data_IF_659429875507
#
_entry.id   IF_659429875507
#
_cell.length_a   1.000
_cell.length_b   1.000
_cell.length_c   1.000
_cell.angle_alpha   90.00
_cell.angle_beta   90.00
_cell.angle_gamma   90.00
#
_symmetry.space_group_name_H-M   'P 1'
#
loop_
_entity.id
_entity.type
_entity.pdbx_description
1 polymer ?
#
# COMPACT_ATOMS: atom_id res chain seq x y z
N UNK A 1 -28.27 25.34 16.73
CA UNK A 1 -27.22 24.65 15.73
C UNK A 1 -26.23 24.59 15.94
N UNK A 2 -25.38 23.39 16.02
CA UNK A 2 -23.88 23.43 15.89
C UNK A 2 -22.90 24.36 14.57
N UNK A 3 -22.59 24.83 14.94
CA UNK A 3 -21.55 26.17 13.91
C UNK A 3 -21.19 25.06 12.65
N UNK A 4 -20.62 24.02 12.94
CA UNK A 4 -20.49 23.36 11.54
C UNK A 4 -20.91 22.78 10.90
N UNK A 5 -22.44 22.57 11.42
CA UNK A 5 -23.57 21.95 10.45
C UNK A 5 -24.21 23.35 9.34
N UNK A 6 -23.76 24.59 9.85
CA UNK A 6 -24.31 25.64 9.07
C UNK A 6 -23.36 25.98 8.38
N UNK A 7 -22.02 25.77 8.78
CA UNK A 7 -20.69 25.84 7.68
C UNK A 7 -21.17 24.66 6.30
N UNK A 8 -21.18 23.73 6.62
CA UNK A 8 -21.73 22.50 5.95
C UNK A 8 -22.38 22.69 5.12
N UNK A 9 -23.79 23.22 4.64
CA UNK A 9 -24.91 23.69 4.75
C UNK A 9 -24.78 24.44 3.53
N UNK A 10 -23.43 25.76 3.44
CA UNK A 10 -23.37 26.88 2.84
C UNK A 10 -22.43 26.37 1.88
N UNK A 11 -21.56 25.53 2.11
CA UNK A 11 -20.76 24.89 1.13
C UNK A 11 -21.21 24.32 0.52
N UNK A 12 -22.25 23.47 1.02
CA UNK A 12 -23.08 22.53 -0.32
C UNK A 12 -23.76 23.50 -1.57
N UNK A 13 -24.58 24.86 -0.31
CA UNK A 13 -25.12 25.74 -1.77
C UNK A 13 -24.32 26.39 -3.10
N UNK A 14 -22.94 26.62 -2.16
CA UNK A 14 -22.32 27.16 -3.49
C UNK A 14 -21.47 25.64 -4.02
N UNK A 15 -21.45 24.74 -4.27
CA UNK A 15 -20.80 23.58 -4.82
C UNK A 15 -21.86 22.79 -5.49
N UNK A 16 -23.02 22.66 -5.28
CA UNK A 16 -24.20 22.22 -5.89
C UNK A 16 -24.38 22.23 -7.49
N UNK A 17 -24.28 24.02 -8.10
CA UNK A 17 -24.60 24.13 -9.68
C UNK A 17 -23.36 23.55 -10.17
N UNK A 18 -22.04 23.39 -10.04
CA UNK A 18 -21.07 22.97 -10.20
C UNK A 18 -20.33 21.75 -10.27
N UNK A 19 -21.09 20.75 -8.95
CA UNK A 19 -20.52 19.69 -8.88
C UNK A 19 -21.36 18.87 -8.84
N UNK A 20 -21.62 17.33 -9.81
CA UNK A 20 -22.51 16.70 -9.36
C UNK A 20 -21.70 15.21 -8.48
N UNK A 21 -22.31 15.29 -7.36
CA UNK A 21 -22.50 14.25 -6.32
C UNK A 21 -23.32 13.31 -6.09
N UNK A 22 -23.24 12.23 -6.63
CA UNK A 22 -24.25 10.95 -6.63
C UNK A 22 -23.81 10.05 -5.94
N UNK A 23 -24.36 9.55 -4.75
CA UNK A 23 -23.98 8.46 -3.87
C UNK A 23 -24.62 6.90 -3.96
N UNK A 24 -23.92 5.86 -4.32
CA UNK A 24 -24.81 4.53 -4.09
C UNK A 24 -25.80 4.31 -3.23
N UNK A 25 -25.40 4.51 -2.43
CA UNK A 25 -26.28 4.39 -0.82
C UNK A 25 -27.84 5.32 -1.24
N UNK A 26 -27.71 6.27 -2.18
CA UNK A 26 -29.10 7.21 -2.55
C UNK A 26 -29.85 6.84 -3.64
N UNK A 27 -29.44 6.91 -4.56
CA UNK A 27 -29.83 6.29 -5.25
C UNK A 27 -30.17 4.97 -6.34
N UNK A 28 -28.98 3.91 -6.11
CA UNK A 28 -29.27 2.41 -5.99
C UNK A 28 -29.15 1.33 -4.77
N UNK A 29 -29.54 2.00 -3.42
CA UNK A 29 -29.66 1.27 -2.54
C UNK A 29 -30.08 0.10 -2.45
N UNK A 30 -31.05 -0.01 -3.57
CA UNK A 30 -31.95 -1.61 -3.34
C UNK A 30 -31.14 -2.64 -5.28
N UNK A 31 -30.80 -1.65 -5.93
CA UNK A 31 -29.98 -2.55 -6.62
C UNK A 31 -29.23 -3.13 -6.69
N UNK A 32 -28.03 -2.38 -5.82
CA UNK A 32 -26.77 -2.32 -5.44
C UNK A 32 -26.34 -3.75 -4.79
N UNK A 33 -25.49 -4.45 -4.40
CA UNK A 33 -25.31 -4.94 -3.00
C UNK A 33 -24.32 -4.31 -2.22
N UNK A 34 -24.73 -4.54 -0.95
CA UNK A 34 -23.37 -3.79 -0.02
C UNK A 34 -22.10 -4.07 0.04
N UNK A 35 -21.63 -2.97 0.14
CA UNK A 35 -19.81 -3.01 0.04
C UNK A 35 -19.83 -3.25 1.99
N UNK A 36 -18.65 -4.64 1.53
CA UNK A 36 -18.41 -5.40 2.46
C UNK A 36 -16.56 -4.61 2.96
N UNK A 37 -16.14 -4.36 3.56
CA UNK A 37 -14.40 -4.11 3.83
C UNK A 37 -14.19 -5.20 4.85
N UNK A 38 -13.14 -5.59 4.48
CA UNK A 38 -12.93 -6.95 5.45
C UNK A 38 -11.00 -6.78 5.94
N UNK A 39 -10.31 -6.05 6.79
CA UNK A 39 -9.49 -6.42 7.06
C UNK A 39 -8.48 -7.52 7.33
N UNK A 40 -8.07 -8.00 6.56
CA UNK A 40 -7.14 -9.43 6.85
C UNK A 40 -5.30 -9.03 7.47
N UNK A 41 -5.47 -9.63 8.11
CA UNK A 41 -4.08 -9.75 8.90
C UNK A 41 -3.33 -10.94 8.25
N UNK A 42 -1.71 -10.55 7.61
CA UNK A 42 -1.08 -11.54 7.50
C UNK A 42 0.00 -11.06 8.08
N UNK A 43 0.93 -12.07 8.36
CA UNK A 43 2.28 -11.97 8.88
C UNK A 43 3.18 -11.85 7.50
N UNK A 44 4.53 -11.94 7.95
CA UNK A 44 5.44 -11.68 6.75
C UNK A 44 5.92 -13.19 6.69
N UNK A 45 6.43 -13.51 5.22
CA UNK A 45 7.09 -15.00 4.88
C UNK A 45 8.30 -14.99 5.78
N UNK A 46 8.72 -16.55 5.91
CA UNK A 46 10.01 -16.41 6.26
C UNK A 46 11.08 -15.63 5.17
N UNK A 47 10.95 -15.84 4.08
CA UNK A 47 11.96 -14.75 3.30
C UNK A 47 11.72 -13.43 3.16
N UNK A 48 10.26 -12.80 3.53
CA UNK A 48 10.13 -11.42 3.91
C UNK A 48 10.74 -10.95 5.61
N UNK A 49 10.77 -11.87 6.29
CA UNK A 49 11.44 -11.77 7.44
C UNK A 49 12.78 -11.32 7.33
N UNK A 50 13.68 -12.19 6.82
CA UNK A 50 15.19 -12.67 6.37
C UNK A 50 15.26 -10.74 5.65
N UNK A 51 14.46 -10.29 4.75
CA UNK A 51 15.01 -9.85 4.20
C UNK A 51 14.60 -8.22 4.91
N UNK A 52 13.85 -8.24 5.64
CA UNK A 52 13.20 -7.20 6.60
C UNK A 52 14.46 -6.76 7.52
N UNK A 53 14.55 -7.46 8.10
CA UNK A 53 15.82 -7.87 9.36
C UNK A 53 17.23 -6.81 8.68
N UNK A 54 17.34 -7.55 7.40
CA UNK A 54 18.66 -7.40 6.78
C UNK A 54 18.66 -6.06 6.40
N UNK A 55 17.33 -5.26 5.69
CA UNK A 55 17.17 -3.62 5.28
C UNK A 55 17.45 -3.19 6.26
N UNK A 56 16.47 -3.11 7.26
CA UNK A 56 16.88 -2.67 8.72
C UNK A 56 18.04 -2.13 9.34
N UNK A 57 18.88 -3.53 9.57
CA UNK A 57 19.91 -3.80 9.69
C UNK A 57 21.47 -3.02 9.31
N UNK A 58 21.50 -3.54 7.83
CA UNK A 58 22.73 -3.25 7.11
C UNK A 58 22.22 -2.42 5.42
N UNK A 59 20.74 -2.32 5.35
CA UNK A 59 20.20 -1.01 4.53
C UNK A 59 21.17 0.21 4.27
N UNK A 60 21.74 0.64 3.13
CA UNK A 60 22.51 2.04 2.82
C UNK A 60 21.10 2.83 2.73
N UNK A 61 19.65 3.01 2.49
CA UNK A 61 19.01 3.72 3.10
C UNK A 61 18.53 4.28 4.15
N UNK A 62 18.39 3.24 4.83
CA UNK A 62 18.36 3.29 6.56
C UNK A 62 20.09 4.13 7.30
N UNK A 63 21.11 3.42 6.93
CA UNK A 63 22.15 3.99 7.56
C UNK A 63 22.38 5.38 7.08
N UNK A 64 21.91 5.94 5.46
CA UNK A 64 21.97 7.30 5.56
C UNK A 64 21.22 8.28 6.28
N UNK A 65 19.99 7.88 6.87
CA UNK A 65 19.26 8.60 7.58
C UNK A 65 19.57 8.13 9.02
N UNK A 66 19.87 6.85 9.35
CA UNK A 66 20.84 7.47 10.62
C UNK A 66 21.77 7.99 11.36
N UNK A 67 22.41 8.55 9.96
CA UNK A 67 23.45 9.21 10.09
C UNK A 67 23.35 10.65 9.82
N UNK A 68 22.43 10.62 9.11
CA UNK A 68 21.77 12.35 9.25
C UNK A 68 22.01 12.91 7.73
N UNK A 69 22.82 12.00 6.75
CA UNK A 69 23.21 12.26 5.46
C UNK A 69 21.73 12.60 4.53
N UNK A 70 21.02 11.73 4.75
CA UNK A 70 19.37 12.01 4.06
C UNK A 70 18.21 12.30 5.23
N UNK A 71 17.58 13.23 5.11
CA UNK A 71 16.96 13.19 6.03
C UNK A 71 15.32 12.90 5.51
N UNK A 72 14.82 12.59 4.36
CA UNK A 72 13.92 12.17 4.01
C UNK A 72 13.53 10.35 3.92
N UNK A 73 12.56 9.87 5.11
CA UNK A 73 12.37 7.96 4.92
C UNK A 73 11.55 7.64 3.72
N UNK A 74 11.41 8.03 3.30
CA UNK A 74 10.64 7.95 1.73
C UNK A 74 10.75 6.75 0.75
N UNK A 75 12.02 7.16 0.70
CA UNK A 75 13.21 5.76 -0.01
C UNK A 75 12.79 4.60 0.66
N UNK A 76 13.11 4.71 1.94
CA UNK A 76 13.63 3.73 2.73
C UNK A 76 11.95 2.69 3.06
N UNK A 77 10.80 3.64 3.41
CA UNK A 77 9.27 3.26 3.44
C UNK A 77 8.97 2.65 2.08
N UNK A 78 9.49 2.91 1.15
CA UNK A 78 8.38 2.93 -0.17
C UNK A 78 9.16 1.13 -0.19
N UNK A 79 10.91 0.85 -0.14
CA UNK A 79 11.32 -0.02 -0.18
C UNK A 79 10.46 -1.12 0.57
N UNK A 80 10.55 -0.52 1.88
CA UNK A 80 9.41 -1.54 2.59
C UNK A 80 8.39 -2.01 2.21
N UNK A 81 7.69 -1.00 1.77
CA UNK A 81 6.49 -1.14 1.33
C UNK A 81 6.61 -2.64 0.00
N UNK A 82 7.33 -2.19 -1.15
CA UNK A 82 7.46 -3.21 -1.97
C UNK A 82 8.01 -4.88 -1.41
N UNK A 83 8.94 -4.62 -0.65
CA UNK A 83 9.18 -6.00 0.56
C UNK A 83 7.90 -6.68 1.09
N UNK A 84 7.10 -5.77 1.78
CA UNK A 84 5.42 -6.27 2.54
C UNK A 84 4.75 -6.90 0.78
N UNK A 85 4.86 -6.26 -0.57
CA UNK A 85 3.97 -6.30 -1.15
C UNK A 85 4.21 -8.10 -1.86
N UNK A 86 5.88 -8.11 -2.17
CA UNK A 86 6.22 -9.36 -2.51
C UNK A 86 7.97 -9.23 -2.59
N UNK A 87 9.15 -10.30 -2.04
CA UNK A 87 10.16 -10.09 -1.81
C UNK A 87 10.92 -9.83 -3.57
N UNK A 88 10.49 -10.32 -4.50
CA UNK A 88 10.69 -10.26 -5.84
C UNK A 88 10.45 -9.06 -6.52
N UNK A 89 9.56 -8.20 -5.72
CA UNK A 89 9.61 -6.63 -6.06
C UNK A 89 11.10 -5.97 -5.80
N UNK A 90 12.04 -6.33 -4.92
CA UNK A 90 13.18 -5.53 -4.27
C UNK A 90 14.38 -5.91 -4.90
N UNK A 91 13.98 -7.69 -5.39
CA UNK A 91 15.48 -8.03 -5.94
C UNK A 91 15.57 -7.41 -7.48
N UNK A 92 14.26 -7.54 -7.63
CA UNK A 92 14.42 -7.08 -9.41
C UNK A 92 15.09 -5.92 -9.98
N UNK A 93 15.13 -4.86 -9.25
CA UNK A 93 15.64 -3.64 -9.33
C UNK A 93 16.81 -3.32 -9.81
N UNK A 94 17.35 -5.11 -9.91
CA UNK A 94 19.57 -5.40 -10.51
C UNK A 94 18.81 -6.62 -11.30
N UNK A 95 18.20 -7.47 -11.82
CA UNK A 95 18.35 -8.44 -12.48
C UNK A 95 17.77 -8.68 -13.88
N UNK A 96 18.53 -9.72 -14.25
CA UNK A 96 18.30 -9.56 -16.43
C UNK A 96 16.50 -9.99 -16.38
N UNK A 97 16.30 -9.62 -17.53
CA UNK A 97 14.90 -10.34 -17.89
C UNK A 97 14.78 -12.02 -17.95
N UNK A 98 15.91 -12.24 -18.52
CA UNK A 98 15.87 -14.06 -19.11
C UNK A 98 15.62 -14.66 -17.49
N UNK A 99 16.12 -14.50 -16.41
CA UNK A 99 15.53 -14.71 -14.43
C UNK A 99 14.55 -15.05 -14.47
N UNK A 100 13.37 -14.03 -15.48
CA UNK A 100 12.22 -14.14 -14.77
C UNK A 100 11.90 -15.12 -15.07
N UNK A 101 11.81 -15.76 -16.67
CA UNK A 101 10.55 -16.53 -17.27
C UNK A 101 11.18 -18.24 -16.23
N UNK A 102 12.32 -18.09 -15.51
CA UNK A 102 12.70 -19.65 -14.74
C UNK A 102 12.39 -20.18 -13.52
N UNK A 103 11.67 -18.78 -13.44
CA UNK A 103 10.79 -19.05 -11.72
C UNK A 103 9.86 -20.26 -11.49
N UNK A 104 9.85 -20.93 -10.42
CA UNK A 104 9.29 -21.41 -10.24
C UNK A 104 7.72 -20.92 -8.92
N UNK A 105 6.60 -21.31 -9.82
CA UNK A 105 5.44 -20.35 -9.79
C UNK A 105 4.88 -20.79 -8.14
N UNK A 106 5.44 -22.08 -7.47
CA UNK A 106 5.08 -22.79 -6.35
C UNK A 106 6.02 -21.69 -5.28
N UNK A 107 8.00 -21.51 -5.38
CA UNK A 107 8.08 -20.56 -4.45
C UNK A 107 7.99 -19.47 -4.56
N UNK A 108 7.23 -18.67 -5.80
CA UNK A 108 6.40 -17.50 -5.43
C UNK A 108 5.42 -17.39 -4.77
N UNK A 109 4.61 -18.21 -4.83
CA UNK A 109 3.78 -18.22 -3.59
C UNK A 109 4.24 -18.19 -2.14
N UNK A 110 5.06 -19.08 -1.75
CA UNK A 110 5.47 -19.51 -0.54
C UNK A 110 6.66 -18.01 0.00
N UNK A 111 6.89 -17.41 -1.35
CA UNK A 111 8.01 -16.34 -0.56
C UNK A 111 6.90 -14.97 -0.45
N UNK A 112 5.91 -15.37 -0.32
CA UNK A 112 4.27 -14.10 -0.08
C UNK A 112 3.36 -14.60 0.85
N UNK A 113 3.73 -14.15 1.91
CA UNK A 113 2.56 -14.49 2.66
C UNK A 113 1.15 -14.09 2.48
N UNK A 114 1.01 -12.94 1.41
CA UNK A 114 -0.01 -12.35 0.51
C UNK A 114 -0.66 -14.00 -0.46
N UNK A 115 0.40 -14.32 -0.99
CA UNK A 115 -0.29 -14.88 -2.22
C UNK A 115 -0.04 -16.80 -1.58
N UNK A 116 -0.07 -16.67 -0.41
CA UNK A 116 -0.38 -18.08 0.35
C UNK A 116 -1.55 -17.92 1.31
#
# INVERSE_FOLDING_TARGET
MRTADRASNELQVILKPHFLQRMKSSIFATSLPKKRELVVWTHLSNKQRELYKDYVENGRHVASILTGETTSPLVAITWLKKLCGHPFLVQNESRDPVDIRNENAKLLVEDSSKLQ
#
